data_IF_685091497637
#
_entry.id   IF_685091497637
#
_cell.length_a   1.000
_cell.length_b   1.000
_cell.length_c   1.000
_cell.angle_alpha   90.00
_cell.angle_beta   90.00
_cell.angle_gamma   90.00
#
_symmetry.space_group_name_H-M   'P 1'
#
loop_
_entity.id
_entity.type
_entity.pdbx_description
1 polymer ?
#
# COMPACT_ATOMS: atom_id res chain seq x y z
N UNK A 1 8.87 16.18 -11.81
CA UNK A 1 8.06 16.68 -11.18
C UNK A 1 8.38 17.44 -9.95
N UNK A 2 7.76 18.13 -8.93
CA UNK A 2 8.16 18.23 -7.99
C UNK A 2 7.38 17.37 -7.04
N UNK A 3 8.25 17.04 -5.79
CA UNK A 3 8.41 16.33 -4.72
C UNK A 3 7.74 16.63 -3.43
N UNK A 4 6.73 17.83 -3.88
CA UNK A 4 6.01 18.01 -2.55
C UNK A 4 4.41 17.82 -3.25
N UNK A 5 3.80 17.22 -2.01
CA UNK A 5 2.45 16.43 -2.22
C UNK A 5 1.30 17.89 -1.90
N UNK A 6 1.71 18.37 -1.14
CA UNK A 6 0.54 19.86 -0.26
C UNK A 6 0.76 21.26 -1.00
N UNK A 7 0.24 21.51 -0.95
CA UNK A 7 0.11 22.83 -1.31
C UNK A 7 0.18 24.12 0.03
N UNK A 8 0.38 25.32 -0.88
CA UNK A 8 0.48 26.24 0.29
C UNK A 8 -0.61 26.18 1.42
N UNK A 9 -1.61 25.37 1.75
CA UNK A 9 -2.53 25.82 2.65
C UNK A 9 -2.84 24.25 3.15
N UNK A 10 -1.43 23.03 3.00
CA UNK A 10 -1.46 22.10 3.57
C UNK A 10 -2.46 21.30 2.93
N UNK A 11 -2.95 21.09 2.06
CA UNK A 11 -4.09 20.53 1.58
C UNK A 11 -2.97 19.51 0.44
N UNK A 12 -3.37 17.78 0.20
CA UNK A 12 -2.75 17.20 -0.76
C UNK A 12 -3.05 17.37 -1.74
N UNK A 13 -2.56 17.83 -2.76
CA UNK A 13 -2.59 17.79 -3.94
C UNK A 13 -3.44 16.73 -5.08
N UNK A 14 -4.20 17.22 -5.81
CA UNK A 14 -5.68 16.27 -6.25
C UNK A 14 -4.60 14.76 -6.85
N UNK A 15 -3.47 14.94 -7.82
CA UNK A 15 -2.89 14.53 -8.65
C UNK A 15 -1.77 13.29 -7.92
N UNK A 16 -1.80 13.20 -6.44
CA UNK A 16 -0.78 12.92 -5.66
C UNK A 16 -1.61 11.60 -5.46
N UNK A 17 -0.50 10.58 -5.53
CA UNK A 17 -0.64 8.73 -5.71
C UNK A 17 -0.45 8.53 -3.80
N UNK A 18 -1.08 7.54 -3.51
CA UNK A 18 -0.59 6.62 -2.65
C UNK A 18 0.79 5.46 -2.65
N UNK A 19 1.60 5.54 -2.05
CA UNK A 19 2.65 4.60 -2.37
C UNK A 19 2.62 2.85 -3.40
N UNK A 20 1.28 2.45 -2.18
CA UNK A 20 0.31 1.82 -3.11
C UNK A 20 -0.05 1.54 -4.67
N UNK A 21 -0.64 2.68 -4.89
CA UNK A 21 -1.00 2.96 -6.27
C UNK A 21 -0.28 3.37 -6.75
N UNK A 22 0.78 4.32 -6.91
CA UNK A 22 2.12 4.22 -7.53
C UNK A 22 2.73 3.24 -7.43
N UNK A 23 2.84 1.95 -6.48
CA UNK A 23 3.46 0.71 -7.28
C UNK A 23 3.05 0.08 -8.15
N UNK A 24 1.72 -0.18 -8.15
CA UNK A 24 0.82 -1.36 -8.94
C UNK A 24 0.97 -0.30 -9.90
N UNK A 25 0.21 0.37 -10.20
CA UNK A 25 0.80 1.36 -11.85
C UNK A 25 2.13 1.02 -12.64
N UNK A 26 3.07 0.92 -11.63
CA UNK A 26 4.30 1.26 -12.00
C UNK A 26 4.34 -0.55 -12.50
N UNK A 27 4.19 -1.25 -11.86
CA UNK A 27 4.07 -3.13 -12.54
C UNK A 27 3.67 -2.93 -13.43
N UNK A 28 2.14 -2.47 -13.68
CA UNK A 28 1.22 -2.53 -15.03
C UNK A 28 1.60 -1.73 -16.26
N UNK A 29 2.63 -0.85 -16.05
CA UNK A 29 3.30 -0.29 -17.04
C UNK A 29 4.30 -0.68 -17.60
N UNK A 30 4.95 -1.61 -16.64
CA UNK A 30 6.42 -2.07 -16.55
C UNK A 30 6.16 -3.31 -17.81
N UNK A 31 4.98 -3.70 -17.95
CA UNK A 31 4.82 -5.09 -18.60
C UNK A 31 5.06 -6.27 -17.75
N UNK A 32 5.00 -5.89 -16.35
CA UNK A 32 5.33 -7.17 -15.05
C UNK A 32 4.22 -7.44 -14.47
N UNK A 33 3.94 -8.69 -13.96
CA UNK A 33 2.71 -9.06 -13.40
C UNK A 33 3.15 -9.04 -11.72
N UNK A 34 2.12 -8.22 -11.24
CA UNK A 34 1.68 -8.51 -9.45
C UNK A 34 0.88 -9.10 -8.91
N UNK A 35 0.53 -10.18 -9.81
CA UNK A 35 -0.20 -11.70 -9.46
C UNK A 35 0.42 -12.32 -8.53
N UNK A 36 0.32 -12.38 -7.70
CA UNK A 36 1.01 -13.72 -6.49
C UNK A 36 2.21 -12.76 -5.82
N UNK A 37 2.17 -11.61 -5.59
CA UNK A 37 3.64 -10.90 -5.28
C UNK A 37 3.31 -10.62 -4.38
N UNK A 38 3.71 -9.78 -3.00
CA UNK A 38 3.69 -9.02 -1.71
C UNK A 38 3.98 -8.03 -2.15
N UNK A 39 3.24 -7.17 -1.63
CA UNK A 39 3.08 -5.93 -1.05
C UNK A 39 3.82 -5.62 0.20
N UNK A 40 4.99 -4.66 0.48
CA UNK A 40 5.61 -3.96 1.49
C UNK A 40 5.38 -2.55 1.18
N UNK A 41 4.81 -1.80 2.59
CA UNK A 41 4.68 -0.56 2.50
C UNK A 41 4.65 -0.34 3.87
N UNK A 42 5.20 1.17 4.10
CA UNK A 42 5.24 1.72 5.81
C UNK A 42 3.75 1.83 6.53
N UNK A 43 3.37 2.14 5.76
CA UNK A 43 1.41 2.43 6.47
C UNK A 43 0.37 1.78 5.79
N UNK A 44 -0.40 1.19 6.50
CA UNK A 44 -1.29 0.65 6.75
C UNK A 44 -1.89 1.13 5.70
N UNK A 45 -2.75 -0.05 4.29
CA UNK A 45 -3.40 0.57 3.28
C UNK A 45 -5.03 1.23 3.62
N UNK A 46 -5.56 2.10 3.09
CA UNK A 46 -6.43 2.79 2.96
C UNK A 46 -7.64 1.48 2.16
N UNK A 47 -8.87 2.14 2.54
CA UNK A 47 -9.77 1.78 1.45
C UNK A 47 -9.78 1.53 0.56
N UNK A 48 -9.70 2.92 -0.04
CA UNK A 48 -9.19 2.81 -2.03
C UNK A 48 -8.04 1.83 -2.42
N UNK A 49 -7.01 1.50 -1.52
CA UNK A 49 -5.36 1.14 -1.57
C UNK A 49 -6.03 -0.24 -1.62
N UNK A 50 -6.73 -0.78 -1.04
CA UNK A 50 -7.02 -2.09 -0.61
C UNK A 50 -7.74 -3.12 -1.77
N UNK A 51 -8.99 -1.89 -2.46
CA UNK A 51 -9.34 -2.67 -3.08
C UNK A 51 -8.47 -2.40 -4.58
N UNK A 52 -7.42 -1.88 -4.64
CA UNK A 52 -6.60 -1.88 -5.62
C UNK A 52 -5.92 -3.01 -5.87
N UNK A 53 -4.99 -2.85 -4.34
CA UNK A 53 -4.23 -4.06 -3.94
C UNK A 53 -4.55 -5.78 -4.25
N UNK A 54 -6.48 -5.92 -4.17
CA UNK A 54 -7.57 -7.19 -4.36
C UNK A 54 -7.25 -7.19 -5.86
N UNK A 55 -7.05 -6.38 -6.26
CA UNK A 55 -7.61 -6.00 -7.71
C UNK A 55 -6.18 -6.08 -8.86
N UNK A 56 -5.04 -6.18 -8.16
CA UNK A 56 -4.18 -6.36 -8.68
C UNK A 56 -3.37 -7.79 -8.82
N UNK A 57 -4.44 -8.89 -7.32
CA UNK A 57 -3.49 -10.06 -7.85
C UNK A 57 -2.39 -10.50 -6.70
N UNK A 58 -2.17 -9.44 -5.81
CA UNK A 58 -1.30 -9.23 -4.76
C UNK A 58 -1.89 -10.24 -3.53
N UNK A 59 -0.76 -10.79 -3.00
CA UNK A 59 -1.36 -12.25 -2.35
C UNK A 59 -0.87 -11.93 -0.73
N UNK A 60 -0.21 -10.97 -0.68
CA UNK A 60 0.52 -10.70 0.85
C UNK A 60 1.02 -9.39 0.69
N UNK A 61 0.79 -8.51 2.16
CA UNK A 61 0.89 -7.26 2.53
C UNK A 61 1.22 -7.31 3.79
N UNK A 62 2.60 -6.40 3.70
CA UNK A 62 3.25 -6.22 4.84
C UNK A 62 3.57 -4.79 5.24
N UNK A 63 3.42 -4.44 6.78
CA UNK A 63 3.51 -3.08 7.10
C UNK A 63 3.79 -2.47 8.28
N UNK A 64 4.04 -0.89 8.72
CA UNK A 64 4.65 -1.17 10.38
C UNK A 64 4.47 -0.16 10.83
N UNK A 65 3.35 0.92 10.17
CA UNK A 65 2.66 1.55 11.04
C UNK A 65 1.06 1.25 11.14
N UNK A 66 0.13 1.52 11.86
CA UNK A 66 -1.33 0.93 11.47
C UNK A 66 -1.72 2.47 11.51
N UNK A 67 -2.47 2.24 10.18
CA UNK A 67 -3.39 4.12 9.92
C UNK A 67 -4.50 3.98 10.56
N UNK A 68 -4.85 5.17 11.23
CA UNK A 68 -6.36 5.74 11.85
C UNK A 68 -7.59 4.84 11.86
N UNK A 69 -7.40 3.99 10.76
CA UNK A 69 -9.10 3.01 10.01
C UNK A 69 -8.14 1.55 9.92
N UNK A 70 -9.01 0.70 10.21
CA UNK A 70 -8.46 -1.05 10.20
C UNK A 70 -9.47 -1.67 8.97
N UNK A 71 -10.32 -0.86 8.10
CA UNK A 71 -11.41 -0.82 7.25
C UNK A 71 -10.36 -1.52 5.80
N UNK A 72 -8.93 -1.29 6.11
CA UNK A 72 -8.82 -1.24 4.39
C UNK A 72 -8.37 -2.82 5.07
N UNK A 73 -7.63 -3.03 6.10
CA UNK A 73 -6.82 -4.23 6.40
C UNK A 73 -7.71 -5.23 6.25
N UNK A 74 -9.27 -4.90 7.25
CA UNK A 74 -10.40 -5.66 7.33
C UNK A 74 -10.74 -6.27 5.53
N UNK A 75 -10.69 -5.22 5.17
CA UNK A 75 -11.32 -5.93 3.44
C UNK A 75 -10.09 -6.68 3.58
N UNK A 76 -8.89 -6.56 3.35
CA UNK A 76 -7.46 -7.47 2.78
C UNK A 76 -8.08 -8.45 3.45
N UNK A 77 -8.19 -9.14 4.44
CA UNK A 77 -8.15 -9.97 5.16
C UNK A 77 -9.54 -11.17 4.74
N UNK A 78 -10.23 -10.11 4.83
CA UNK A 78 -12.01 -10.63 4.04
C UNK A 78 -11.78 -11.22 2.57
N UNK A 79 -10.89 -10.81 2.03
CA UNK A 79 -10.18 -11.18 0.63
C UNK A 79 -9.45 -11.97 0.07
N UNK A 80 -8.79 -12.67 1.75
CA UNK A 80 -7.94 -13.98 1.47
C UNK A 80 -6.41 -13.67 1.09
N UNK A 81 -6.19 -12.14 1.73
CA UNK A 81 -5.04 -12.02 1.30
C UNK A 81 -4.26 -11.99 3.04
N UNK A 82 -3.13 -12.56 2.65
CA UNK A 82 -2.22 -12.61 4.14
C UNK A 82 -1.61 -11.29 4.17
N UNK A 83 -2.12 -10.77 5.48
CA UNK A 83 -2.02 -9.28 6.13
C UNK A 83 -1.14 -9.24 7.53
N UNK A 84 0.49 -8.86 7.48
CA UNK A 84 1.03 -8.90 8.65
C UNK A 84 1.86 -7.88 8.82
N UNK A 85 1.77 -7.34 10.11
CA UNK A 85 2.18 -6.32 10.68
C UNK A 85 3.25 -6.39 11.34
N UNK A 86 4.75 -5.53 11.08
CA UNK A 86 6.06 -5.85 11.61
C UNK A 86 6.17 -4.94 12.31
N UNK A 87 7.48 -5.26 13.75
CA UNK A 87 8.46 -3.93 14.29
C UNK A 87 9.40 -3.57 13.28
N UNK A 88 9.82 -2.95 13.12
CA UNK A 88 10.92 -2.19 12.45
C UNK A 88 12.38 -3.11 13.10
N UNK A 89 11.92 -2.51 14.46
CA UNK A 89 13.46 -3.44 15.81
C UNK A 89 13.27 -5.08 14.76
N UNK A 90 12.60 -5.49 14.81
CA UNK A 90 12.97 -6.87 14.25
C UNK A 90 13.14 -7.57 13.24
N UNK A 91 13.63 -6.15 12.22
CA UNK A 91 14.50 -6.50 11.51
C UNK A 91 16.07 -6.69 10.99
N UNK A 92 16.48 -6.08 12.42
CA UNK A 92 18.08 -6.22 12.47
C UNK A 92 18.59 -7.26 12.64
N UNK A 93 17.62 -8.97 12.57
CA UNK A 93 18.33 -9.97 12.89
C UNK A 93 17.83 -11.18 11.58
N UNK A 94 18.02 -10.71 10.70
CA UNK A 94 17.66 -11.83 9.27
C UNK A 94 18.88 -11.95 8.59
#
# INVERSE_FOLDING_TARGET
>A
FENVCEDENDQTKPYVLHAEANAITKVAKSGNSSNNATLYVTSSPCLECSKLIIQAGIKRVVFTESYRLDDGINLLKRAGIDVEQVELETLEND
#
